data_IF_484754452327
#
_entry.id   IF_484754452327
#
_cell.length_a   1.000
_cell.length_b   1.000
_cell.length_c   1.000
_cell.angle_alpha   90.00
_cell.angle_beta   90.00
_cell.angle_gamma   90.00
#
_symmetry.space_group_name_H-M   'P 1'
#
loop_
_entity.id
_entity.type
_entity.pdbx_description
1 polymer ?
#
# COMPACT_ATOMS: atom_id res chain seq x y z
N UNK A 1 32.88 22.89 -20.81
CA UNK A 1 32.51 21.49 -21.17
C UNK A 1 33.05 21.07 -19.47
N UNK A 2 32.22 20.81 -18.56
CA UNK A 2 33.04 20.74 -17.19
C UNK A 2 32.87 18.97 -16.95
N UNK A 3 33.63 18.53 -16.86
CA UNK A 3 33.37 17.38 -16.49
C UNK A 3 32.92 16.93 -15.11
N UNK A 4 31.86 16.51 -14.76
CA UNK A 4 30.87 16.14 -13.59
C UNK A 4 32.01 15.22 -12.65
N UNK A 5 32.50 15.85 -11.58
CA UNK A 5 33.18 14.74 -10.54
C UNK A 5 32.59 13.63 -10.36
N UNK A 6 32.94 12.34 -10.21
CA UNK A 6 31.96 11.36 -9.94
C UNK A 6 32.23 11.46 -8.52
N UNK A 7 30.94 11.09 -7.81
CA UNK A 7 30.38 11.17 -6.28
C UNK A 7 31.25 9.80 -5.70
N UNK A 8 31.74 10.47 -4.16
CA UNK A 8 31.86 9.19 -3.62
C UNK A 8 31.17 7.91 -3.13
N UNK A 9 31.60 6.73 -3.12
CA UNK A 9 30.74 5.51 -3.34
C UNK A 9 30.05 5.58 -1.79
N UNK A 10 28.89 5.72 -1.46
CA UNK A 10 28.46 5.74 -0.26
C UNK A 10 28.24 4.30 -0.16
N UNK A 11 29.54 3.99 0.75
CA UNK A 11 29.32 2.50 1.57
C UNK A 11 28.17 2.59 2.62
N UNK A 12 27.39 1.84 2.53
CA UNK A 12 26.40 1.22 3.63
C UNK A 12 27.07 0.62 4.66
N UNK A 13 26.76 0.60 5.80
CA UNK A 13 27.67 -0.19 7.12
C UNK A 13 27.58 -1.62 7.03
N UNK A 14 27.83 -2.71 7.12
CA UNK A 14 27.55 -4.12 7.33
C UNK A 14 26.85 -4.74 7.80
N UNK A 15 25.43 -5.05 7.50
CA UNK A 15 24.13 -5.80 8.43
C UNK A 15 24.73 -6.46 9.74
N UNK A 16 23.95 -6.21 10.70
CA UNK A 16 24.21 -6.91 11.98
C UNK A 16 24.08 -8.44 11.61
N UNK A 17 25.18 -9.20 12.47
CA UNK A 17 24.59 -10.15 12.27
C UNK A 17 24.38 -10.79 13.14
N UNK A 18 23.25 -11.93 12.84
CA UNK A 18 22.10 -12.63 13.83
C UNK A 18 22.69 -13.26 14.87
N UNK A 19 22.91 -13.02 15.97
CA UNK A 19 23.54 -13.88 17.02
C UNK A 19 22.72 -14.93 17.05
N UNK A 20 23.50 -16.25 17.00
CA UNK A 20 22.56 -17.07 17.10
C UNK A 20 22.49 -17.94 18.47
N UNK A 21 21.77 -17.22 19.35
CA UNK A 21 21.18 -18.03 20.74
C UNK A 21 20.87 -19.02 20.56
N UNK A 22 22.11 -19.92 21.68
CA UNK A 22 21.80 -21.37 21.67
C UNK A 22 20.84 -21.25 23.36
N UNK A 23 19.69 -20.95 22.90
CA UNK A 23 18.86 -21.53 24.03
C UNK A 23 18.52 -23.20 23.84
N UNK A 24 19.30 -23.77 24.66
CA UNK A 24 18.64 -25.35 25.28
C UNK A 24 18.30 -25.20 26.62
N UNK A 25 16.71 -24.57 26.84
CA UNK A 25 16.14 -24.92 27.90
C UNK A 25 14.87 -26.12 27.49
N UNK A 26 15.29 -27.57 28.12
CA UNK A 26 14.44 -28.25 28.45
C UNK A 26 13.57 -28.18 29.37
N UNK A 27 12.25 -27.72 29.15
CA UNK A 27 11.25 -28.34 30.45
C UNK A 27 9.78 -28.64 29.84
N UNK A 28 10.08 -30.45 30.12
CA UNK A 28 8.60 -30.64 30.60
C UNK A 28 7.70 -30.50 30.83
N UNK A 29 6.33 -31.04 30.33
CA UNK A 29 5.21 -30.55 30.40
C UNK A 29 3.92 -30.11 31.35
N UNK A 30 3.15 -29.58 31.36
CA UNK A 30 1.97 -29.41 32.05
C UNK A 30 0.84 -29.33 30.89
N UNK A 31 -0.59 -29.95 31.05
CA UNK A 31 -1.58 -30.19 30.36
C UNK A 31 -2.13 -28.78 30.61
N UNK A 32 -2.41 -28.29 30.18
CA UNK A 32 -3.68 -27.05 30.09
C UNK A 32 -4.92 -27.54 29.63
N UNK A 33 -6.04 -27.53 30.93
CA UNK A 33 -7.31 -27.54 30.13
C UNK A 33 -7.52 -26.06 29.18
N UNK A 34 -8.58 -26.67 27.71
CA UNK A 34 -9.04 -25.67 27.62
C UNK A 34 -10.48 -25.26 27.86
N UNK A 35 -10.31 -24.08 28.84
CA UNK A 35 -11.59 -23.78 29.25
C UNK A 35 -12.12 -22.53 28.09
N UNK A 36 -13.14 -23.13 27.49
CA UNK A 36 -14.02 -22.52 26.77
C UNK A 36 -14.18 -21.06 27.69
N UNK A 37 -13.62 -19.72 27.24
CA UNK A 37 -14.30 -18.61 27.62
C UNK A 37 -14.79 -18.09 26.89
N UNK A 38 -15.92 -17.97 26.82
CA UNK A 38 -17.33 -16.96 25.84
C UNK A 38 -16.60 -15.77 25.57
N UNK A 39 -16.39 -14.75 24.05
CA UNK A 39 -16.15 -14.02 24.31
C UNK A 39 -17.78 -12.92 23.88
N UNK A 40 -18.32 -12.64 24.99
CA UNK A 40 -19.04 -11.20 24.80
C UNK A 40 -18.72 -10.70 23.63
N UNK A 41 -19.20 -10.25 22.88
CA UNK A 41 -19.13 -9.42 21.88
C UNK A 41 -19.58 -8.46 22.45
N UNK A 42 -18.94 -7.00 22.56
CA UNK A 42 -19.74 -5.56 22.47
C UNK A 42 -20.75 -5.44 20.98
N UNK A 43 -22.26 -4.98 21.80
CA UNK A 43 -23.21 -4.83 20.79
C UNK A 43 -22.32 -4.10 19.95
N UNK A 44 -22.79 -3.62 18.54
CA UNK A 44 -22.27 -2.63 17.44
C UNK A 44 -22.83 -1.06 17.85
N UNK A 45 -22.35 -0.09 18.06
CA UNK A 45 -22.95 1.30 17.78
C UNK A 45 -24.28 1.22 17.32
N UNK A 46 -25.28 1.53 17.97
CA UNK A 46 -26.41 2.00 17.18
C UNK A 46 -26.01 2.73 16.21
N UNK A 47 -25.82 3.57 14.68
CA UNK A 47 -25.98 4.01 14.27
C UNK A 47 -27.24 5.19 14.26
N UNK A 48 -27.16 5.82 15.31
CA UNK A 48 -28.44 6.69 15.47
C UNK A 48 -28.68 7.61 14.03
N UNK A 49 -29.41 6.99 13.30
CA UNK A 49 -30.30 7.74 12.04
C UNK A 49 -30.04 9.47 12.25
N UNK A 50 -29.21 9.87 11.63
CA UNK A 50 -28.64 11.05 11.81
C UNK A 50 -30.02 11.93 10.09
N UNK A 51 -30.91 12.81 10.96
CA UNK A 51 -31.36 13.26 9.85
C UNK A 51 -30.74 13.71 8.74
N UNK A 52 -31.29 13.65 7.75
CA UNK A 52 -30.64 13.82 5.76
C UNK A 52 -30.71 15.05 5.76
N UNK A 53 -31.21 15.86 6.54
CA UNK A 53 -31.31 17.20 6.04
C UNK A 53 -30.07 18.06 6.41
N UNK A 54 -29.51 17.64 7.25
CA UNK A 54 -28.26 18.33 7.92
C UNK A 54 -27.22 18.10 7.21
N UNK A 55 -26.58 17.03 6.35
CA UNK A 55 -25.60 17.30 5.14
C UNK A 55 -25.79 17.92 4.37
N UNK A 56 -26.75 18.16 3.84
CA UNK A 56 -26.36 19.38 2.55
C UNK A 56 -25.92 20.39 2.81
N UNK A 57 -26.02 20.88 4.12
CA UNK A 57 -25.14 22.22 4.35
C UNK A 57 -24.04 22.12 4.88
N UNK A 58 -23.92 20.83 4.89
CA UNK A 58 -22.09 20.93 5.23
C UNK A 58 -20.69 20.45 4.17
N UNK A 59 -21.46 20.23 2.84
CA UNK A 59 -20.89 19.74 1.39
C UNK A 59 -20.23 20.46 0.92
N UNK A 60 -21.45 22.03 1.15
CA UNK A 60 -21.11 23.29 0.56
C UNK A 60 -20.16 24.08 0.83
N UNK A 61 -19.35 24.30 2.27
CA UNK A 61 -18.78 24.63 2.70
C UNK A 61 -16.67 23.82 2.24
N UNK A 62 -16.93 22.71 2.29
CA UNK A 62 -16.06 21.90 2.04
C UNK A 62 -15.39 21.31 0.76
N UNK A 63 -16.10 22.59 -0.72
CA UNK A 63 -15.16 21.99 -2.12
C UNK A 63 -14.64 23.38 -1.97
N UNK A 64 -14.19 24.53 -1.17
CA UNK A 64 -13.40 25.93 -1.95
C UNK A 64 -11.75 26.00 -1.13
N UNK A 65 -10.97 25.48 -0.45
CA UNK A 65 -9.21 25.55 0.08
C UNK A 65 -8.80 24.46 0.22
N UNK A 66 -8.24 23.94 -1.09
CA UNK A 66 -7.27 23.43 -0.66
C UNK A 66 -6.27 24.47 -0.62
N UNK A 67 -4.98 24.53 0.75
CA UNK A 67 -4.29 25.34 0.72
C UNK A 67 -3.19 25.24 -0.27
N UNK A 68 -2.90 26.47 -1.45
CA UNK A 68 -2.26 27.08 -2.03
C UNK A 68 -1.02 26.92 -1.69
N UNK A 69 -0.77 26.54 -0.27
CA UNK A 69 0.41 27.58 0.29
C UNK A 69 1.55 26.42 1.19
N UNK A 70 0.73 25.03 0.70
CA UNK A 70 1.55 23.86 1.40
C UNK A 70 2.73 23.47 0.93
N UNK A 71 3.24 23.64 -0.40
CA UNK A 71 3.99 23.33 -1.35
C UNK A 71 5.49 24.05 -1.32
N UNK A 72 5.10 25.71 -0.98
CA UNK A 72 6.42 26.41 -0.35
C UNK A 72 7.18 26.25 0.69
N UNK A 73 6.29 25.70 1.44
CA UNK A 73 7.33 25.38 2.72
C UNK A 73 8.05 24.31 2.95
N UNK A 74 7.98 23.10 1.88
CA UNK A 74 8.66 22.05 2.02
C UNK A 74 10.32 22.29 1.55
N UNK A 75 10.70 23.37 0.54
CA UNK A 75 12.18 23.48 -0.06
C UNK A 75 12.85 24.11 1.09
N UNK A 76 12.15 24.86 2.40
CA UNK A 76 12.82 25.35 3.57
C UNK A 76 13.88 24.33 4.29
N UNK A 77 13.28 22.86 4.27
CA UNK A 77 13.41 21.92 5.24
C UNK A 77 15.34 21.12 4.33
N UNK A 78 16.16 21.27 5.13
CA UNK A 78 17.22 20.60 4.89
C UNK A 78 16.99 19.52 4.34
N UNK A 79 18.14 18.82 3.45
CA UNK A 79 18.12 17.87 2.36
C UNK A 79 17.87 16.77 3.25
N UNK A 80 18.55 16.69 4.36
CA UNK A 80 18.24 15.18 5.00
C UNK A 80 16.35 14.95 5.45
N UNK A 81 16.06 16.00 6.21
CA UNK A 81 14.56 15.98 6.58
C UNK A 81 13.68 15.51 5.24
N UNK A 82 14.44 16.44 3.93
CA UNK A 82 13.12 15.51 2.92
C UNK A 82 13.59 14.69 2.50
N UNK A 83 14.75 14.16 2.44
CA UNK A 83 14.85 12.27 2.13
C UNK A 83 14.01 11.31 3.73
N UNK A 84 14.12 11.60 4.46
CA UNK A 84 13.08 11.11 5.38
C UNK A 84 11.92 11.38 5.71
N UNK A 85 11.26 12.31 5.19
CA UNK A 85 9.51 12.87 4.58
C UNK A 85 9.27 11.81 3.66
N UNK A 86 10.05 12.16 2.26
CA UNK A 86 9.43 11.40 0.98
C UNK A 86 9.84 9.80 1.49
N UNK A 87 10.57 9.75 2.13
CA UNK A 87 10.66 7.96 2.24
C UNK A 87 9.63 7.44 3.45
N UNK A 88 9.07 8.00 4.73
CA UNK A 88 8.14 7.91 5.48
C UNK A 88 6.70 7.75 4.47
N UNK A 89 6.70 8.64 3.57
CA UNK A 89 4.84 9.11 2.97
C UNK A 89 5.50 7.52 1.54
N UNK A 90 6.19 7.60 1.32
CA UNK A 90 6.43 6.74 0.22
C UNK A 90 6.11 4.91 0.88
N UNK A 91 6.37 4.84 2.11
CA UNK A 91 6.48 3.32 3.01
C UNK A 91 4.77 3.81 3.73
N UNK A 92 4.17 4.57 3.68
CA UNK A 92 2.63 4.46 4.09
C UNK A 92 1.62 4.52 3.04
N UNK A 93 2.22 5.21 2.35
CA UNK A 93 1.57 4.68 0.72
C UNK A 93 1.21 3.14 0.23
N UNK A 94 2.70 2.67 0.56
CA UNK A 94 2.84 1.52 0.57
C UNK A 94 1.70 0.45 1.41
N UNK A 95 1.75 0.53 2.37
CA UNK A 95 0.95 -0.15 3.50
C UNK A 95 -0.43 0.47 2.92
N UNK A 96 -0.57 1.48 2.58
CA UNK A 96 -2.34 1.82 2.35
C UNK A 96 -2.78 0.91 1.29
N UNK A 97 -2.41 1.13 0.05
CA UNK A 97 -2.21 -0.06 -1.36
C UNK A 97 -2.64 -1.33 -1.03
N UNK A 98 -1.23 -1.78 0.03
CA UNK A 98 -1.19 -3.37 0.27
C UNK A 98 -2.85 -3.74 1.07
N UNK A 99 -3.01 -2.49 1.87
CA UNK A 99 -3.78 -2.83 2.89
C UNK A 99 -5.28 -2.69 2.19
N UNK A 100 -5.36 -1.81 1.15
CA UNK A 100 -7.19 -1.26 0.64
C UNK A 100 -7.15 -2.71 -0.42
N UNK A 101 -6.24 -3.39 -0.90
CA UNK A 101 -6.31 -4.38 -2.06
C UNK A 101 -6.58 -5.54 -1.57
N UNK A 102 -6.00 -5.90 0.25
CA UNK A 102 -6.45 -7.17 0.48
C UNK A 102 -7.87 -6.98 1.66
N UNK A 103 -8.12 -5.43 1.93
CA UNK A 103 -9.92 -5.25 2.40
C UNK A 103 -10.13 -5.70 1.23
N UNK A 104 -10.39 -4.92 -0.01
CA UNK A 104 -11.38 -5.36 -1.52
C UNK A 104 -11.55 -6.57 -1.80
N UNK A 105 -10.30 -7.61 -1.66
CA UNK A 105 -10.20 -8.44 -2.62
C UNK A 105 -11.29 -9.78 -2.29
N UNK A 106 -11.76 -9.74 -0.74
CA UNK A 106 -13.24 -10.58 -0.23
C UNK A 106 -14.27 -9.89 -0.73
N UNK A 107 -14.11 -8.53 -1.63
CA UNK A 107 -15.87 -8.23 -1.41
C UNK A 107 -15.53 -8.54 -3.10
N UNK A 108 -14.85 -8.75 -4.11
CA UNK A 108 -14.76 -9.32 -5.30
C UNK A 108 -15.43 -10.68 -5.35
N UNK A 109 -15.70 -10.53 -6.72
CA UNK A 109 -16.43 -12.15 -7.31
C UNK A 109 -15.57 -13.16 -7.04
N UNK A 110 -15.96 -14.51 -6.54
CA UNK A 110 -15.16 -15.56 -6.63
C UNK A 110 -14.30 -15.40 -7.88
N UNK A 111 -14.79 -15.29 -8.89
CA UNK A 111 -14.28 -15.49 -10.44
C UNK A 111 -13.02 -14.39 -10.33
N UNK A 112 -13.49 -13.47 -9.51
CA UNK A 112 -12.47 -12.18 -9.80
C UNK A 112 -11.34 -12.71 -8.86
N UNK A 113 -12.06 -12.66 -7.58
CA UNK A 113 -10.62 -12.99 -7.05
C UNK A 113 -9.53 -14.73 -7.41
N UNK A 114 -9.85 -15.52 -8.15
CA UNK A 114 -9.03 -16.34 -8.69
C UNK A 114 -8.29 -16.06 -9.65
N UNK A 115 -9.10 -15.20 -10.49
CA UNK A 115 -8.04 -14.24 -11.60
C UNK A 115 -7.35 -13.20 -11.06
N UNK A 116 -6.82 -12.87 -9.88
CA UNK A 116 -6.15 -11.95 -9.57
C UNK A 116 -4.44 -12.42 -9.78
N UNK A 117 -4.00 -11.50 -10.60
CA UNK A 117 -2.64 -12.29 -10.83
C UNK A 117 -1.67 -12.13 -9.51
N UNK A 118 -0.40 -12.76 -9.36
CA UNK A 118 0.60 -12.28 -8.68
C UNK A 118 1.28 -11.01 -8.85
N UNK A 119 2.37 -10.22 -7.73
CA UNK A 119 2.89 -9.15 -8.49
C UNK A 119 3.98 -9.18 -9.64
N UNK A 120 3.77 -8.11 -10.27
CA UNK A 120 4.70 -8.12 -11.26
C UNK A 120 6.09 -8.30 -10.74
N UNK A 121 7.25 -8.54 -11.49
CA UNK A 121 8.80 -8.52 -10.90
C UNK A 121 9.09 -7.11 -11.98
N UNK A 122 9.90 -6.38 -10.75
CA UNK A 122 10.85 -5.25 -10.89
C UNK A 122 11.05 -4.84 -12.79
N UNK A 123 11.60 -5.92 -13.15
CA UNK A 123 11.88 -6.03 -14.79
C UNK A 123 10.97 -5.83 -15.64
N UNK A 124 9.62 -6.55 -15.29
CA UNK A 124 8.83 -6.42 -16.14
C UNK A 124 8.28 -4.84 -16.02
N UNK A 125 7.88 -4.55 -15.02
CA UNK A 125 7.44 -3.02 -14.62
C UNK A 125 8.36 -2.26 -14.98
N UNK A 126 9.93 -2.53 -15.12
CA UNK A 126 10.64 -1.35 -16.00
C UNK A 126 10.21 -1.58 -17.55
N UNK A 127 10.09 -2.85 -18.03
CA UNK A 127 9.62 -2.85 -19.54
C UNK A 127 8.37 -2.21 -20.00
N UNK A 128 7.38 -2.32 -18.85
CA UNK A 128 6.32 -1.49 -19.15
C UNK A 128 6.45 0.30 -19.30
N UNK A 129 7.00 0.44 -18.16
CA UNK A 129 7.94 2.04 -18.16
C UNK A 129 8.32 2.45 -19.91
N UNK A 130 9.02 1.52 -20.13
CA UNK A 130 9.52 1.56 -21.66
C UNK A 130 9.15 1.59 -22.88
N UNK A 131 8.06 0.64 -22.73
CA UNK A 131 6.69 0.07 -23.78
C UNK A 131 6.15 1.60 -23.64
N UNK A 132 5.47 2.46 -22.96
CA UNK A 132 4.89 3.78 -22.64
C UNK A 132 5.77 5.00 -22.78
N UNK A 133 7.15 4.93 -22.62
CA UNK A 133 8.17 6.05 -22.89
C UNK A 133 7.90 6.97 -21.76
N UNK A 134 6.86 6.86 -20.33
CA UNK A 134 6.62 7.29 -19.69
C UNK A 134 6.63 6.77 -18.36
N UNK A 135 7.76 7.36 -17.02
CA UNK A 135 7.46 6.77 -15.72
C UNK A 135 6.49 5.93 -15.36
N UNK A 136 5.82 5.29 -14.70
CA UNK A 136 5.30 4.71 -13.84
C UNK A 136 5.13 5.62 -12.97
N UNK A 137 4.00 6.41 -12.11
CA UNK A 137 3.85 6.49 -11.10
C UNK A 137 3.72 5.99 -9.93
N UNK A 138 4.67 6.41 -8.73
CA UNK A 138 5.09 4.95 -7.83
C UNK A 138 3.90 4.47 -6.85
N UNK A 139 2.51 5.11 -6.76
CA UNK A 139 1.75 4.50 -6.74
C UNK A 139 0.77 3.36 -7.41
N UNK A 140 1.47 3.57 -8.79
CA UNK A 140 0.86 2.34 -9.55
C UNK A 140 1.77 1.30 -9.49
N UNK A 141 3.28 1.56 -9.52
CA UNK A 141 4.25 1.00 -9.34
C UNK A 141 4.35 0.10 -8.41
N UNK A 142 3.73 0.10 -7.18
CA UNK A 142 3.78 -0.53 -6.20
C UNK A 142 2.44 -1.18 -5.96
N UNK A 143 1.41 -0.40 -6.67
CA UNK A 143 -0.37 -1.49 -7.02
C UNK A 143 0.06 -2.37 -8.06
N UNK A 144 0.67 -2.58 -9.18
CA UNK A 144 1.04 -3.53 -10.03
C UNK A 144 2.20 -4.42 -9.55
N UNK A 145 3.38 -4.22 -8.34
CA UNK A 145 4.58 -5.10 -7.72
C UNK A 145 3.98 -6.06 -6.50
N UNK A 146 2.34 -5.42 -6.31
CA UNK A 146 1.44 -6.03 -5.33
C UNK A 146 0.72 -7.29 -5.85
N UNK A 147 0.09 -6.57 -7.13
CA UNK A 147 -0.94 -7.48 -7.60
C UNK A 147 -0.85 -7.05 -9.40
N UNK A 148 -0.35 -7.67 -10.11
CA UNK A 148 -0.29 -7.42 -11.71
C UNK A 148 -1.63 -7.52 -12.72
N UNK A 149 -2.66 -6.89 -12.38
CA UNK A 149 -3.61 -7.19 -13.18
C UNK A 149 -4.93 -8.33 -12.72
N UNK A 150 -5.57 -8.75 -13.71
CA UNK A 150 -6.61 -10.03 -13.71
C UNK A 150 -6.45 -10.75 -15.16
N UNK A 151 -6.91 -11.62 -15.44
CA UNK A 151 -7.06 -12.25 -16.19
C UNK A 151 -8.15 -12.63 -16.90
N UNK A 152 -8.35 -11.91 -18.44
CA UNK A 152 -9.64 -11.90 -18.85
C UNK A 152 -9.87 -12.84 -19.00
N UNK A 153 -11.48 -13.03 -18.31
CA UNK A 153 -12.46 -13.56 -18.14
C UNK A 153 -13.87 -13.42 -18.33
N UNK A 154 -14.84 -14.13 -18.81
CA UNK A 154 -16.49 -13.80 -18.34
C UNK A 154 -16.54 -13.41 -17.14
N UNK A 155 -17.15 -12.17 -16.80
CA UNK A 155 -17.51 -11.89 -15.43
C UNK A 155 -16.73 -11.32 -14.45
N UNK A 156 -15.10 -11.42 -14.70
CA UNK A 156 -14.12 -10.66 -13.96
C UNK A 156 -13.89 -9.22 -14.41
N UNK A 157 -14.63 -8.79 -12.94
CA UNK A 157 -14.32 -7.88 -12.87
C UNK A 157 -14.29 -7.05 -11.34
N UNK A 158 -13.26 -6.04 -11.00
CA UNK A 158 -12.82 -5.27 -9.78
C UNK A 158 -13.72 -3.99 -9.37
N UNK A 159 -13.91 -3.59 -10.77
CA UNK A 159 -15.00 -2.09 -9.71
C UNK A 159 -15.96 -1.92 -11.13
N UNK A 160 -17.12 -1.33 -10.63
CA UNK A 160 -18.23 -0.98 -11.81
C UNK A 160 -17.86 -1.73 -13.32
N UNK A 161 -17.87 -2.83 -13.12
CA UNK A 161 -17.59 -3.97 -14.83
C UNK A 161 -15.83 -3.51 -15.57
N UNK A 162 -15.09 -2.34 -14.47
CA UNK A 162 -13.75 -2.28 -14.96
C UNK A 162 -12.89 -3.45 -14.61
N UNK A 163 -11.67 -4.11 -15.40
CA UNK A 163 -11.02 -5.40 -14.92
C UNK A 163 -9.92 -4.24 -14.56
N UNK A 164 -9.01 -5.09 -13.57
CA UNK A 164 -7.69 -4.21 -13.20
C UNK A 164 -6.74 -4.66 -14.05
N UNK A 165 -6.19 -3.81 -14.98
CA UNK A 165 -5.05 -4.28 -15.80
C UNK A 165 -3.65 -3.89 -15.38
N UNK A 166 -2.75 -5.12 -16.37
CA UNK A 166 -1.48 -5.99 -15.75
C UNK A 166 -0.78 -4.91 -16.35
N UNK A 167 0.63 -4.97 -15.91
CA UNK A 167 1.60 -4.55 -16.64
C UNK A 167 2.26 -4.78 -18.00
N UNK A 168 1.21 -5.76 -18.94
CA UNK A 168 1.81 -6.33 -19.67
C UNK A 168 0.35 -5.68 -21.01
N UNK A 169 -0.61 -5.18 -20.10
CA UNK A 169 -1.50 -4.66 -20.91
C UNK A 169 -1.98 -3.11 -20.84
N UNK A 170 -0.87 -2.55 -20.08
CA UNK A 170 -0.31 -0.84 -20.47
C UNK A 170 1.01 -0.64 -21.23
#
# INVERSE_FOLDING_TARGET
CGWAQPLPAFQLPPPPQPQLGSSQEALTGQGVTLSSTDPSFPAPPQLLAGNPQQQEQQHALSAGSQPVGAQGQLDALPAEARWFRYYCRRMATRWRIRRFVRLYTPFLSRASQLNLHTGASTEALAAAEQRMGVPLPWELWELLRFRNGQAPAPGVTFTEDVRLLGAHEA
#
